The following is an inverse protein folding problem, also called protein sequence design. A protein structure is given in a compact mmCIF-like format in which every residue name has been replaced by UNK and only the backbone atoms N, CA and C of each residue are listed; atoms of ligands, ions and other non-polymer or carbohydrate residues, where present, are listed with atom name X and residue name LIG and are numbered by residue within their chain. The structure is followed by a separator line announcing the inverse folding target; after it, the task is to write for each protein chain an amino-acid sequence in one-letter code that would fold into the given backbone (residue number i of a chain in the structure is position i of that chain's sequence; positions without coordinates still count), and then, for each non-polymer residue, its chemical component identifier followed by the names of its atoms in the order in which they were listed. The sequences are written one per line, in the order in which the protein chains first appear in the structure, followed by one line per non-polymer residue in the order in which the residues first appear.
data_IF_395323939745
#
_entry.id   IF_395323939745
#
_cell.length_a   1.000
_cell.length_b   1.000
_cell.length_c   1.000
_cell.angle_alpha   90.00
_cell.angle_beta   90.00
_cell.angle_gamma   90.00
#
_symmetry.space_group_name_H-M   'P 1'
#
loop_
_entity.id
_entity.type
_entity.pdbx_description
1 polymer ?
#
# COMPACT_ATOMS: atom_id res chain seq x y z
N UNK A 1 -5.73 -17.62 -24.43
CA UNK A 1 -5.88 -16.25 -23.68
C UNK A 1 -5.29 -15.11 -24.89
N UNK A 2 -4.64 -15.26 -26.29
CA UNK A 2 -4.09 -14.77 -27.02
C UNK A 2 -6.14 -14.03 -27.81
N UNK A 3 -6.89 -15.25 -27.84
CA UNK A 3 -8.49 -14.85 -28.20
C UNK A 3 -8.50 -13.52 -27.41
N UNK A 4 -8.33 -13.33 -26.13
CA UNK A 4 -8.97 -12.62 -25.25
C UNK A 4 -8.29 -11.08 -25.65
N UNK A 5 -7.02 -11.04 -25.61
CA UNK A 5 -6.17 -10.12 -25.69
C UNK A 5 -6.71 -9.13 -26.95
N UNK A 6 -7.48 -10.25 -27.94
CA UNK A 6 -7.91 -9.71 -29.07
C UNK A 6 -8.86 -8.81 -28.99
N UNK A 7 -9.67 -9.56 -28.33
CA UNK A 7 -10.91 -8.96 -28.10
C UNK A 7 -10.79 -7.38 -27.34
N UNK A 8 -9.72 -7.31 -26.60
CA UNK A 8 -9.75 -6.03 -25.74
C UNK A 8 -9.20 -5.10 -26.16
N UNK A 9 -8.17 -5.76 -27.57
CA UNK A 9 -7.57 -3.96 -28.70
C UNK A 9 -8.74 -3.29 -29.35
N UNK A 10 -10.05 -4.00 -29.27
CA UNK A 10 -10.97 -3.04 -30.11
C UNK A 10 -11.39 -1.98 -28.77
N UNK A 11 -11.28 -1.78 -27.57
CA UNK A 11 -10.89 -0.60 -26.65
C UNK A 11 -10.07 0.05 -26.98
N UNK A 12 -10.35 1.56 -27.31
CA UNK A 12 -8.61 3.09 -26.98
C UNK A 12 -7.76 2.38 -26.36
N UNK A 13 -8.06 2.43 -25.13
CA UNK A 13 -6.68 2.31 -23.86
C UNK A 13 -5.95 1.08 -24.24
N UNK A 14 -6.75 0.17 -25.07
CA UNK A 14 -5.98 -1.35 -25.15
C UNK A 14 -5.53 -1.73 -26.28
N UNK A 15 -5.37 -0.90 -27.57
CA UNK A 15 -4.87 -1.16 -28.62
C UNK A 15 -3.47 -1.71 -29.34
N UNK A 16 -2.57 -1.14 -28.31
CA UNK A 16 -1.46 -1.31 -28.09
C UNK A 16 -0.96 -2.26 -27.10
N UNK A 17 -2.15 -3.11 -26.55
CA UNK A 17 -1.84 -4.79 -25.84
C UNK A 17 -0.50 -5.40 -26.64
N UNK A 18 0.89 -5.26 -25.96
CA UNK A 18 1.35 -6.41 -26.58
C UNK A 18 0.84 -8.10 -26.11
N UNK A 19 0.45 -8.68 -26.49
CA UNK A 19 0.15 -10.17 -26.68
C UNK A 19 1.29 -11.13 -25.81
N UNK A 20 2.33 -10.86 -26.35
CA UNK A 20 3.55 -11.77 -25.69
C UNK A 20 3.85 -11.13 -24.63
N UNK A 21 4.17 -10.27 -23.90
CA UNK A 21 3.94 -9.43 -22.52
C UNK A 21 3.11 -10.23 -21.99
N UNK A 22 1.54 -9.99 -22.33
CA UNK A 22 0.43 -10.12 -21.34
C UNK A 22 0.62 -11.74 -20.82
N UNK A 23 0.61 -12.75 -22.26
CA UNK A 23 0.93 -13.73 -22.22
C UNK A 23 2.27 -14.53 -21.33
N UNK A 24 3.30 -14.10 -21.32
CA UNK A 24 4.41 -13.80 -20.74
C UNK A 24 4.17 -14.08 -19.14
N UNK A 25 3.75 -12.89 -19.15
CA UNK A 25 3.23 -12.54 -17.24
C UNK A 25 1.97 -13.30 -16.66
N UNK A 26 1.25 -13.79 -17.22
CA UNK A 26 0.13 -14.84 -16.98
C UNK A 26 1.00 -16.00 -16.73
N UNK A 27 1.27 -16.16 -17.91
CA UNK A 27 2.02 -17.47 -17.04
C UNK A 27 3.12 -17.72 -16.57
N UNK A 28 3.62 -17.02 -15.77
CA UNK A 28 4.61 -16.87 -15.14
C UNK A 28 3.64 -16.48 -13.63
N UNK A 29 2.84 -15.60 -13.37
CA UNK A 29 1.89 -15.95 -12.49
C UNK A 29 1.03 -17.46 -12.09
N UNK A 30 0.82 -17.58 -13.46
CA UNK A 30 -0.10 -19.04 -13.77
C UNK A 30 0.70 -19.95 -12.76
N UNK A 31 2.02 -20.15 -13.36
CA UNK A 31 3.05 -21.01 -12.59
C UNK A 31 3.58 -21.25 -11.42
N UNK A 32 3.51 -19.86 -10.92
CA UNK A 32 3.94 -19.54 -9.75
C UNK A 32 2.58 -19.53 -8.55
N UNK A 33 1.69 -19.43 -9.35
CA UNK A 33 0.02 -19.63 -8.21
C UNK A 33 0.28 -21.35 -8.26
N UNK A 34 0.47 -22.17 -8.94
CA UNK A 34 0.68 -23.56 -9.24
C UNK A 34 1.13 -24.06 -8.16
N UNK A 35 2.78 -23.54 -8.20
CA UNK A 35 3.38 -23.77 -7.37
C UNK A 35 2.92 -23.31 -5.56
N UNK A 36 2.49 -22.58 -5.76
CA UNK A 36 1.83 -22.16 -4.03
C UNK A 36 1.07 -22.82 -3.26
N UNK A 37 -0.28 -22.86 -4.42
CA UNK A 37 -1.61 -23.54 -4.47
C UNK A 37 -1.69 -25.10 -3.75
N UNK A 38 -0.45 -25.46 -4.80
CA UNK A 38 -0.73 -27.17 -4.81
C UNK A 38 -0.31 -27.92 -3.21
N UNK A 39 0.36 -27.23 -2.65
CA UNK A 39 0.76 -27.47 -1.06
C UNK A 39 -0.33 -27.25 -0.34
N UNK A 40 -1.42 -26.27 -0.30
CA UNK A 40 -1.91 -25.68 0.61
C UNK A 40 -3.48 -26.45 0.24
N UNK A 41 -3.54 -27.06 -1.05
CA UNK A 41 -4.70 -27.42 -1.55
C UNK A 41 -4.61 -29.35 -0.48
N UNK A 42 -2.93 -29.51 -0.45
CA UNK A 42 -2.79 -30.51 0.55
C UNK A 42 -2.76 -30.36 2.40
N UNK A 43 -2.87 -29.36 2.60
CA UNK A 43 -2.84 -28.71 3.74
C UNK A 43 -4.65 -28.65 4.76
N UNK A 44 -4.94 -27.87 2.93
CA UNK A 44 -6.76 -28.14 3.26
C UNK A 44 -7.28 -29.55 3.22
N UNK A 45 -7.14 -30.11 2.30
CA UNK A 45 -7.60 -31.42 2.44
C UNK A 45 -7.18 -32.12 3.61
N UNK A 46 -5.80 -32.22 4.67
CA UNK A 46 -5.70 -32.83 5.90
C UNK A 46 -6.32 -31.85 6.69
N UNK A 47 -6.67 -30.50 7.04
CA UNK A 47 -7.84 -30.10 7.87
C UNK A 47 -8.62 -30.54 7.85
N UNK A 48 -9.45 -30.77 6.57
CA UNK A 48 -10.94 -30.87 6.59
C UNK A 48 -11.06 -32.52 7.08
N UNK A 49 -10.08 -33.58 6.87
CA UNK A 49 -9.87 -34.71 7.23
C UNK A 49 -10.07 -34.96 8.49
N UNK A 50 -9.06 -33.88 9.65
CA UNK A 50 -9.10 -33.85 10.91
C UNK A 50 -10.20 -33.28 11.19
N UNK A 51 -11.02 -32.66 10.55
CA UNK A 51 -12.21 -32.51 11.32
C UNK A 51 -13.35 -33.87 11.44
N UNK A 52 -13.35 -33.95 10.15
CA UNK A 52 -13.81 -35.25 9.69
C UNK A 52 -13.32 -36.78 11.15
N UNK A 53 -12.29 -36.19 11.12
CA UNK A 53 -11.72 -37.63 12.04
C UNK A 53 -12.82 -37.01 13.36
N UNK A 54 -12.73 -36.26 13.81
CA UNK A 54 -12.75 -35.72 14.68
C UNK A 54 -14.68 -35.54 15.13
N UNK A 55 -15.48 -35.87 13.84
CA UNK A 55 -17.00 -36.38 13.72
C UNK A 55 -17.64 -34.77 13.73
N UNK A 56 -16.86 -33.69 12.85
CA UNK A 56 -17.78 -32.53 12.77
C UNK A 56 -17.90 -33.02 11.29
N UNK A 57 -19.08 -32.71 10.89
CA UNK A 57 -19.84 -32.93 9.76
C UNK A 57 -18.98 -31.13 8.64
N UNK A 58 -20.04 -30.19 9.02
CA UNK A 58 -19.20 -29.00 9.22
C UNK A 58 -18.38 -28.41 9.34
N UNK A 59 -17.29 -27.90 8.50
CA UNK A 59 -16.77 -26.90 8.68
C UNK A 59 -16.96 -25.52 8.19
N UNK A 60 -16.05 -25.33 9.94
CA UNK A 60 -16.60 -23.43 10.12
C UNK A 60 -16.19 -22.79 9.20
N UNK A 61 -16.66 -21.71 8.71
CA UNK A 61 -16.75 -20.45 7.84
C UNK A 61 -15.47 -19.56 7.83
N UNK A 62 -14.84 -19.76 9.56
CA UNK A 62 -13.75 -18.88 9.98
C UNK A 62 -12.55 -20.10 9.34
N UNK A 63 -12.49 -21.09 9.57
CA UNK A 63 -11.28 -22.13 8.58
C UNK A 63 -11.02 -21.41 7.70
N UNK A 64 -13.01 -21.60 6.22
CA UNK A 64 -12.98 -21.23 5.25
C UNK A 64 -12.09 -20.09 4.61
N UNK A 65 -12.21 -19.08 5.50
CA UNK A 65 -11.90 -17.47 5.31
C UNK A 65 -10.84 -17.79 6.05
N UNK A 66 -9.84 -18.25 6.82
CA UNK A 66 -8.84 -18.61 7.09
C UNK A 66 -8.05 -18.63 6.03
N UNK A 67 -8.00 -20.15 5.18
CA UNK A 67 -7.65 -20.70 3.98
C UNK A 67 -7.64 -19.49 2.90
N UNK A 68 -8.87 -19.16 2.77
CA UNK A 68 -8.86 -18.00 1.68
C UNK A 68 -8.02 -16.45 1.80
N UNK A 69 -7.94 -16.59 2.98
CA UNK A 69 -6.87 -14.92 3.44
C UNK A 69 -4.73 -15.76 3.64
N UNK A 70 -4.74 -16.81 3.94
CA UNK A 70 -3.65 -17.24 4.25
C UNK A 70 -2.64 -17.69 2.90
N UNK A 71 -4.02 -19.11 2.52
CA UNK A 71 -3.37 -19.70 1.66
C UNK A 71 -3.64 -19.42 -0.07
N UNK A 72 -4.51 -18.68 -0.07
CA UNK A 72 -5.43 -18.09 -1.34
C UNK A 72 -6.11 -19.32 -2.05
N UNK A 73 -6.77 -20.44 -0.87
CA UNK A 73 -7.62 -21.33 -1.43
C UNK A 73 -8.67 -21.05 -1.54
N UNK A 74 -9.90 -21.02 -2.85
CA UNK A 74 -10.76 -19.87 -3.08
C UNK A 74 -12.31 -21.23 -2.56
N UNK A 75 -13.54 -20.35 -2.06
CA UNK A 75 -14.27 -21.55 -1.81
C UNK A 75 -14.51 -22.26 -2.60
N UNK A 76 -14.74 -22.15 -3.86
CA UNK A 76 -15.21 -22.84 -4.95
C UNK A 76 -13.90 -24.63 -4.72
N UNK A 77 -12.69 -24.43 -4.73
CA UNK A 77 -11.74 -25.13 -4.18
C UNK A 77 -12.40 -26.11 -3.22
N UNK A 78 -12.69 -25.26 -1.72
CA UNK A 78 -12.84 -25.74 -0.61
C UNK A 78 -14.17 -26.65 -1.15
N UNK A 79 -15.05 -26.54 -1.67
CA UNK A 79 -16.09 -26.81 -1.58
C UNK A 79 -16.00 -28.30 -2.03
N UNK A 80 -14.81 -28.36 -3.66
CA UNK A 80 -14.70 -29.70 -4.17
C UNK A 80 -14.01 -30.54 -3.08
N UNK A 81 -13.19 -30.08 -2.26
CA UNK A 81 -12.57 -30.93 -1.17
C UNK A 81 -13.43 -31.79 0.07
N UNK A 82 -14.39 -30.72 0.21
CA UNK A 82 -15.10 -30.67 0.85
C UNK A 82 -16.54 -31.95 0.47
N UNK A 83 -16.94 -32.08 -0.68
CA UNK A 83 -17.35 -32.98 -1.38
C UNK A 83 -16.75 -34.27 -1.34
N UNK A 84 -15.45 -34.00 -2.04
CA UNK A 84 -14.70 -35.63 -1.69
C UNK A 84 -13.95 -36.43 -0.63
N UNK A 85 -13.65 -35.35 0.79
CA UNK A 85 -14.19 -35.56 1.90
C UNK A 85 -15.20 -35.97 2.74
N UNK A 86 -16.65 -35.54 1.78
CA UNK A 86 -17.71 -35.73 2.40
C UNK A 86 -18.18 -35.01 3.78
N UNK A 87 -17.62 -33.81 4.12
CA UNK A 87 -17.37 -32.68 4.87
C UNK A 87 -18.89 -31.59 3.96
N UNK A 88 -19.37 -30.90 5.03
CA UNK A 88 -19.63 -29.76 4.43
C UNK A 88 -19.31 -28.42 4.95
N UNK A 89 -19.43 -27.59 3.62
CA UNK A 89 -19.24 -25.90 3.97
C UNK A 89 -20.09 -24.92 3.50
N UNK A 90 -20.43 -24.09 4.07
CA UNK A 90 -21.80 -22.65 4.05
C UNK A 90 -21.11 -21.60 3.20
N UNK A 91 -21.33 -21.46 1.89
CA UNK A 91 -21.04 -20.44 1.05
C UNK A 91 -21.83 -19.24 1.16
N UNK A 92 -22.56 -19.18 2.22
CA UNK A 92 -23.38 -18.09 2.78
C UNK A 92 -22.69 -17.20 3.65
N UNK A 93 -22.40 -18.42 4.88
CA UNK A 93 -21.64 -17.70 6.23
C UNK A 93 -20.37 -17.57 5.33
N UNK A 94 -19.86 -18.07 4.57
CA UNK A 94 -18.51 -17.37 3.85
C UNK A 94 -18.18 -16.38 3.48
N UNK A 95 -19.01 -15.87 2.65
CA UNK A 95 -19.96 -14.45 1.96
C UNK A 95 -20.03 -13.70 2.97
N UNK A 96 -20.63 -13.71 4.49
CA UNK A 96 -20.60 -12.60 4.87
C UNK A 96 -19.62 -12.39 6.06
N UNK A 97 -18.86 -13.27 6.04
CA UNK A 97 -17.84 -13.05 7.07
C UNK A 97 -16.47 -12.35 5.85
N UNK A 98 -16.18 -12.47 4.43
CA UNK A 98 -15.63 -12.06 3.70
C UNK A 98 -16.11 -10.91 3.11
N UNK A 99 -17.66 -10.16 3.17
CA UNK A 99 -18.30 -8.94 3.39
C UNK A 99 -17.56 -8.30 4.44
N UNK A 100 -17.88 -8.59 5.32
CA UNK A 100 -17.47 -7.65 7.08
C UNK A 100 -15.60 -7.57 7.04
N UNK A 101 -15.27 -8.26 6.96
CA UNK A 101 -13.57 -8.61 5.82
C UNK A 101 -13.72 -7.11 5.30
N UNK A 102 -14.34 -6.80 4.00
CA UNK A 102 -14.06 -6.08 3.11
C UNK A 102 -14.60 -4.86 3.54
N UNK A 103 -15.91 -4.55 4.68
CA UNK A 103 -16.14 -3.46 5.24
C UNK A 103 -15.24 -3.07 6.42
N UNK A 104 -14.61 -3.74 7.19
CA UNK A 104 -13.07 -3.43 7.71
C UNK A 104 -12.27 -2.96 7.15
N UNK A 105 -11.85 -3.36 6.03
CA UNK A 105 -10.59 -2.73 5.24
C UNK A 105 -10.61 -1.84 4.41
N UNK A 106 -12.06 -1.50 4.33
CA UNK A 106 -12.52 -0.33 3.59
C UNK A 106 -12.45 1.37 4.07
N UNK A 107 -13.31 0.71 5.32
CA UNK A 107 -13.32 1.87 6.70
C UNK A 107 -12.31 2.46 7.34
N UNK A 108 -10.83 1.69 7.17
CA UNK A 108 -9.80 1.71 7.26
C UNK A 108 -8.94 2.38 6.48
N UNK A 109 -9.36 2.58 4.90
CA UNK A 109 -8.92 3.15 3.87
C UNK A 109 -9.24 4.71 3.68
N UNK A 110 -10.89 4.79 3.85
CA UNK A 110 -11.32 5.91 3.40
C UNK A 110 -10.86 7.43 4.14
N UNK A 111 -10.63 7.02 5.38
CA UNK A 111 -10.11 7.86 6.76
C UNK A 111 -8.79 8.56 6.72
N UNK A 112 -8.55 8.22 5.05
CA UNK A 112 -6.68 8.88 5.13
C UNK A 112 -6.88 9.85 4.13
N UNK A 113 -6.27 10.84 4.71
CA UNK A 113 -5.77 12.59 4.04
C UNK A 113 -4.31 12.05 3.31
N UNK A 114 -4.93 12.69 1.92
CA UNK A 114 -3.54 12.84 0.98
C UNK A 114 -2.25 11.41 0.76
N UNK A 115 -3.12 10.46 0.95
CA UNK A 115 -2.42 9.26 0.61
C UNK A 115 -1.46 9.12 1.74
N UNK A 116 -1.10 9.17 3.06
CA UNK A 116 -0.58 9.39 3.64
C UNK A 116 -0.42 8.34 5.44
N UNK A 117 -2.36 8.51 5.26
CA UNK A 117 -2.66 7.96 6.27
C UNK A 117 -2.60 8.60 7.73
N UNK A 118 -2.80 9.82 7.44
CA UNK A 118 -3.01 10.44 8.55
C UNK A 118 -4.65 10.85 8.89
N UNK A 119 -5.06 10.42 9.69
CA UNK A 119 -6.40 11.06 10.32
C UNK A 119 -6.77 11.71 11.24
N UNK A 120 -7.31 13.18 10.92
CA UNK A 120 -7.50 14.17 11.78
C UNK A 120 -8.61 14.85 11.89
N UNK A 121 -8.95 14.84 12.97
CA UNK A 121 -10.36 15.71 13.43
C UNK A 121 -11.80 15.22 12.74
N UNK A 122 -12.23 14.04 12.36
CA UNK A 122 -13.43 13.62 12.10
C UNK A 122 -13.94 12.63 13.00
N UNK A 123 -13.28 12.10 14.18
CA UNK A 123 -13.36 11.41 15.18
C UNK A 123 -12.15 10.15 15.43
N UNK A 124 -11.26 10.06 14.70
CA UNK A 124 -10.10 8.83 14.85
C UNK A 124 -8.64 9.38 14.99
N UNK A 125 -8.37 10.87 15.26
CA UNK A 125 -7.11 10.93 16.10
C UNK A 125 -6.66 10.18 16.72
N UNK A 126 -5.33 9.77 16.99
CA UNK A 126 -4.84 9.37 18.49
C UNK A 126 -3.71 10.20 18.73
N UNK A 127 -3.99 11.06 18.79
CA UNK A 127 -3.45 12.38 19.25
C UNK A 127 -4.22 13.20 19.67
N UNK A 128 -4.08 12.80 21.61
CA UNK A 128 -4.69 13.40 22.48
C UNK A 128 -4.18 14.61 23.20
N UNK A 129 -3.31 15.47 22.44
CA UNK A 129 -2.39 16.41 22.69
C UNK A 129 -1.78 17.55 21.60
N UNK A 130 -1.52 18.38 22.24
CA UNK A 130 -0.50 19.06 20.94
C UNK A 130 0.61 19.15 20.84
N UNK A 131 1.38 18.33 21.91
CA UNK A 131 2.55 17.37 21.45
C UNK A 131 2.54 16.25 20.66
N UNK A 132 1.44 15.19 20.47
CA UNK A 132 1.29 14.23 19.67
C UNK A 132 1.15 14.88 18.23
N UNK A 133 0.36 15.82 18.33
CA UNK A 133 0.28 16.53 16.79
C UNK A 133 1.15 17.10 16.27
N UNK A 134 2.45 17.96 17.17
CA UNK A 134 3.39 18.29 16.85
C UNK A 134 4.46 16.90 16.33
N UNK A 135 4.29 16.13 17.15
CA UNK A 135 4.96 14.93 16.73
C UNK A 135 4.89 13.91 15.46
N UNK A 136 3.30 14.17 14.64
CA UNK A 136 2.25 13.44 13.50
C UNK A 136 3.18 14.03 12.17
N UNK A 137 2.65 15.79 12.86
CA UNK A 137 3.44 16.89 11.87
C UNK A 137 4.61 16.49 11.22
N UNK A 138 5.66 16.42 12.10
CA UNK A 138 6.95 16.38 11.83
C UNK A 138 7.33 15.24 10.87
N UNK A 139 6.43 13.73 11.34
CA UNK A 139 6.18 12.64 11.22
C UNK A 139 5.66 12.72 9.42
N UNK A 140 4.89 13.49 9.46
CA UNK A 140 4.03 13.78 8.35
C UNK A 140 5.11 14.15 7.38
N UNK A 141 5.30 15.48 7.75
CA UNK A 141 6.37 15.77 6.77
C UNK A 141 7.77 14.75 6.21
N UNK A 142 8.56 14.40 7.11
CA UNK A 142 9.38 13.51 6.65
C UNK A 142 8.78 12.19 6.43
N UNK A 143 7.91 12.07 6.12
CA UNK A 143 7.35 11.30 4.90
C UNK A 143 7.12 11.34 3.49
N UNK A 144 7.08 12.94 3.12
CA UNK A 144 7.08 13.01 1.71
C UNK A 144 8.52 13.38 1.44
N UNK A 145 9.45 14.01 2.45
CA UNK A 145 10.84 13.58 2.00
C UNK A 145 11.71 12.20 1.94
N UNK A 146 11.30 11.26 2.99
CA UNK A 146 11.62 9.88 1.95
C UNK A 146 10.79 9.49 1.04
N UNK A 147 9.80 9.93 0.23
CA UNK A 147 9.21 9.86 -0.55
C UNK A 147 10.00 10.20 -1.99
N UNK A 148 10.55 11.61 -1.53
CA UNK A 148 11.20 11.88 -2.67
C UNK A 148 12.89 11.61 -2.81
N UNK A 149 13.25 11.49 -1.70
CA UNK A 149 14.79 10.30 -1.48
C UNK A 149 14.53 8.98 -2.34
N UNK A 150 13.80 8.51 -1.80
CA UNK A 150 13.92 6.87 -2.33
C UNK A 150 13.64 7.29 -3.77
N UNK A 151 12.98 8.00 -4.45
CA UNK A 151 13.01 7.99 -6.24
C UNK A 151 14.66 8.84 -6.70
N UNK A 152 15.03 9.72 -5.55
CA UNK A 152 15.98 10.01 -5.95
C UNK A 152 16.99 9.31 -6.02
N UNK A 153 16.84 7.95 -5.24
CA UNK A 153 17.68 7.22 -5.30
C UNK A 153 17.24 5.54 -5.90
N UNK A 154 16.47 5.00 -6.06
CA UNK A 154 16.16 4.17 -6.63
C UNK A 154 14.81 4.65 -7.85
N UNK A 155 15.27 5.23 -8.36
CA UNK A 155 14.54 5.80 -9.69
C UNK A 155 13.07 6.62 -9.79
N UNK A 156 12.55 7.57 -10.81
CA UNK A 156 11.39 8.02 -11.18
C UNK A 156 10.61 6.94 -11.12
N UNK A 157 10.24 5.47 -10.99
CA UNK A 157 8.73 4.55 -10.96
C UNK A 157 8.82 4.23 -9.61
N UNK A 158 9.27 4.32 -8.67
CA UNK A 158 8.83 3.90 -7.23
C UNK A 158 7.63 5.25 -7.03
N UNK A 159 6.42 4.27 -6.81
CA UNK A 159 5.20 4.77 -6.22
C UNK A 159 4.69 4.49 -5.17
N UNK A 160 4.18 5.50 -4.60
CA UNK A 160 3.49 4.98 -2.95
C UNK A 160 2.58 3.94 -3.43
N UNK A 161 1.88 2.75 -2.59
CA UNK A 161 1.23 1.91 -2.84
C UNK A 161 0.60 2.00 -1.71
N UNK A 162 1.12 2.93 -0.23
CA UNK A 162 0.09 2.94 1.25
C UNK A 162 0.96 3.61 1.73
N UNK A 163 0.37 3.98 3.33
CA UNK A 163 1.45 4.65 4.07
C UNK A 163 0.61 5.12 5.11
N UNK A 164 0.77 4.90 6.65
CA UNK A 164 0.44 5.25 7.66
C UNK A 164 1.41 5.86 8.49
N UNK A 165 0.65 6.89 9.49
CA UNK A 165 1.55 7.64 10.53
C UNK A 165 1.09 7.60 12.24
N UNK A 166 1.91 7.39 12.84
CA UNK A 166 1.31 7.14 14.22
C UNK A 166 2.25 8.26 15.10
N UNK A 167 2.04 8.81 16.35
CA UNK A 167 3.02 9.17 17.36
C UNK A 167 4.13 9.02 17.31
N UNK A 168 4.63 7.81 17.26
CA UNK A 168 5.80 7.25 17.33
C UNK A 168 6.49 6.61 15.74
N UNK A 169 6.01 6.25 14.93
CA UNK A 169 6.25 6.37 13.39
C UNK A 169 5.65 6.51 12.04
N UNK A 170 6.21 6.57 10.87
CA UNK A 170 5.98 6.25 9.55
C UNK A 170 6.40 4.76 9.55
N UNK A 171 4.96 4.51 8.44
CA UNK A 171 4.88 3.62 7.82
C UNK A 171 5.41 4.23 6.07
N UNK A 172 5.67 3.70 4.91
CA UNK A 172 5.52 4.23 4.05
C UNK A 172 5.67 2.90 3.10
N UNK A 173 4.73 2.48 2.23
CA UNK A 173 4.80 1.59 1.25
C UNK A 173 4.98 1.78 -0.28
N UNK A 174 5.99 1.52 -0.92
CA UNK A 174 6.36 1.50 -2.37
C UNK A 174 6.59 0.47 -3.18
N UNK A 175 6.51 0.60 -5.14
CA UNK A 175 6.79 -0.24 -5.72
C UNK A 175 8.53 -0.38 -5.74
N UNK A 176 9.38 -1.29 -5.53
CA UNK A 176 10.34 -2.07 -5.66
C UNK A 176 10.22 -3.29 -6.17
N UNK A 177 10.95 -3.87 -6.52
CA UNK A 177 10.84 -5.41 -7.36
C UNK A 177 11.46 -6.16 -6.42
N UNK A 178 12.89 -5.81 -5.13
CA UNK A 178 13.58 -6.23 -4.98
C UNK A 178 14.08 -5.58 -3.30
N UNK A 179 14.83 -6.21 -2.86
CA UNK A 179 15.02 -5.42 -1.58
C UNK A 179 16.23 -4.74 -1.76
N UNK A 180 16.07 -3.14 -0.93
CA UNK A 180 17.04 -2.52 -1.09
C UNK A 180 18.10 -2.84 -0.34
N UNK A 181 19.24 -2.41 -0.76
CA UNK A 181 20.92 -2.98 -0.29
C UNK A 181 20.77 -2.01 0.66
N UNK A 182 21.60 -2.64 1.38
CA UNK A 182 22.15 -1.56 3.04
C UNK A 182 22.53 -0.17 2.48
N UNK A 183 23.67 -0.24 1.47
CA UNK A 183 23.88 0.99 1.24
C UNK A 183 22.69 2.48 0.29
N UNK A 184 21.87 1.58 -0.64
CA UNK A 184 20.91 2.55 -0.90
C UNK A 184 20.13 3.51 0.70
N UNK A 185 19.58 2.16 1.45
CA UNK A 185 19.01 2.51 2.49
C UNK A 185 19.88 3.72 3.36
N UNK A 186 21.26 3.55 3.98
CA UNK A 186 21.69 4.66 4.46
C UNK A 186 21.90 5.61 3.23
N UNK A 187 21.62 5.47 1.95
CA UNK A 187 21.88 6.74 0.77
C UNK A 187 20.20 7.79 1.37
N UNK A 188 19.32 6.56 1.36
CA UNK A 188 18.01 7.75 1.12
C UNK A 188 17.86 8.16 2.91
N UNK A 189 18.45 7.71 3.76
CA UNK A 189 18.32 8.17 5.72
C UNK A 189 18.88 9.38 4.92
N UNK A 190 20.30 9.36 4.71
CA UNK A 190 21.57 10.40 4.26
C UNK A 190 20.60 11.74 3.57
N UNK A 191 20.36 11.12 2.39
CA UNK A 191 19.82 12.53 1.98
C UNK A 191 18.41 13.31 2.49
N UNK A 192 17.63 12.71 3.24
CA UNK A 192 16.75 13.25 4.19
C UNK A 192 17.39 13.93 5.13
N UNK A 193 18.25 13.13 5.53
CA UNK A 193 19.20 14.20 6.90
C UNK A 193 20.05 15.40 6.32
N UNK A 194 20.48 15.32 5.00
CA UNK A 194 20.85 16.42 4.50
C UNK A 194 20.02 17.49 4.11
N UNK A 195 18.71 16.85 3.42
CA UNK A 195 17.89 18.29 3.39
C UNK A 195 17.03 18.63 4.73
N UNK A 196 16.87 17.81 5.47
CA UNK A 196 16.51 18.34 6.82
C UNK A 196 17.44 19.81 7.45
N UNK A 197 19.33 19.51 7.10
CA UNK A 197 19.73 20.19 7.79
C UNK A 197 19.94 21.73 6.86
N UNK A 198 19.91 21.49 5.97
CA UNK A 198 19.66 22.73 4.78
C UNK A 198 18.07 23.80 5.44
N UNK A 199 17.14 22.72 6.36
CA UNK A 199 16.46 23.93 6.67
C UNK A 199 15.44 24.38 5.86
N UNK A 200 14.98 24.26 4.59
CA UNK A 200 14.12 24.64 3.57
C UNK A 200 12.89 25.01 4.21
N UNK A 201 12.27 25.77 3.75
CA UNK A 201 10.73 26.40 3.81
C UNK A 201 9.87 25.19 3.12
N UNK A 202 8.15 24.80 3.96
CA UNK A 202 7.41 24.61 3.68
C UNK A 202 6.33 25.14 3.16
N UNK A 203 6.40 25.25 1.77
CA UNK A 203 4.72 25.77 1.67
C UNK A 203 3.87 24.89 0.41
N UNK A 204 2.37 25.29 0.42
CA UNK A 204 1.58 24.52 -0.21
C UNK A 204 1.01 25.85 -1.62
N UNK A 205 0.35 25.24 -2.39
CA UNK A 205 -0.41 26.30 -3.07
C UNK A 205 -1.62 25.31 -3.69
N UNK A 206 -2.63 26.22 -3.53
CA UNK A 206 -3.98 24.91 -3.75
C UNK A 206 -4.30 25.40 -5.37
N UNK A 207 -4.73 24.57 -6.20
CA UNK A 207 -5.00 24.78 -7.55
C UNK A 207 -6.19 23.93 -7.96
N UNK A 208 -6.54 24.17 -9.33
CA UNK A 208 -7.41 22.58 -9.65
C UNK A 208 -6.51 21.71 -10.33
N UNK A 209 -7.11 20.61 -9.47
CA UNK A 209 -6.58 19.20 -9.86
C UNK A 209 -5.42 19.10 -11.37
N UNK A 210 -6.01 19.53 -12.62
CA UNK A 210 -5.95 19.56 -14.03
C UNK A 210 -4.06 20.37 -13.83
N UNK A 211 -4.21 21.28 -13.14
CA UNK A 211 -2.77 22.37 -13.58
C UNK A 211 -2.24 21.90 -12.11
N UNK A 212 -2.62 21.07 -10.72
CA UNK A 212 -1.76 20.94 -10.21
C UNK A 212 -1.45 19.32 -11.05
N UNK A 213 -1.51 18.65 -11.51
CA UNK A 213 -0.99 17.31 -12.14
C UNK A 213 0.26 17.88 -13.17
N UNK A 214 -0.21 19.19 -14.21
CA UNK A 214 0.83 19.41 -14.67
C UNK A 214 1.99 20.14 -14.10
N UNK A 215 2.29 20.50 -13.09
CA UNK A 215 3.38 20.86 -11.70
C UNK A 215 3.92 19.85 -11.94
N UNK A 216 3.91 18.86 -12.15
CA UNK A 216 4.15 16.96 -11.59
C UNK A 216 4.76 17.12 -10.26
N UNK A 217 3.90 17.33 -9.31
CA UNK A 217 4.12 16.96 -8.16
C UNK A 217 2.93 15.72 -8.02
N UNK A 218 3.79 14.96 -7.63
CA UNK A 218 3.49 13.26 -6.90
C UNK A 218 1.97 13.46 -6.32
N UNK A 219 1.65 12.50 -6.29
CA UNK A 219 0.03 12.10 -6.04
C UNK A 219 0.13 10.75 -5.61
N UNK A 220 -0.76 10.22 -4.83
CA UNK A 220 -1.20 8.46 -4.69
C UNK A 220 -2.16 8.07 -5.64
N UNK A 221 -1.95 7.54 -6.46
CA UNK A 221 -2.82 7.02 -7.79
C UNK A 221 -4.15 6.47 -7.25
N UNK A 222 -4.15 5.97 -5.97
CA UNK A 222 -5.49 5.16 -5.16
C UNK A 222 -6.24 6.31 -4.26
N UNK A 223 -5.87 7.41 -4.13
CA UNK A 223 -6.48 8.37 -3.20
C UNK A 223 -7.84 9.16 -4.84
N UNK A 224 -9.07 9.21 -4.14
CA UNK A 224 -9.86 10.11 -4.73
C UNK A 224 -9.49 11.66 -4.16
N UNK A 225 -9.54 12.40 -5.50
CA UNK A 225 -9.01 13.68 -5.01
C UNK A 225 -9.98 14.98 -5.60
N UNK A 226 -10.53 15.63 -4.93
CA UNK A 226 -11.51 17.17 -4.93
C UNK A 226 -10.52 17.54 -6.18
N UNK A 227 -11.92 18.55 -7.04
CA UNK A 227 -11.32 19.23 -7.96
C UNK A 227 -10.41 20.56 -7.84
N UNK A 228 -10.11 20.78 -6.35
CA UNK A 228 -9.27 21.82 -5.90
C UNK A 228 -8.35 20.94 -4.94
N UNK A 229 -6.92 20.86 -5.48
CA UNK A 229 -5.95 20.53 -4.61
C UNK A 229 -5.37 21.18 -3.99
N UNK A 230 -4.79 20.93 -2.62
CA UNK A 230 -3.60 21.66 -2.23
C UNK A 230 -2.02 20.76 -2.13
N UNK A 231 -1.10 21.09 -2.91
CA UNK A 231 0.14 20.45 -3.25
C UNK A 231 1.06 21.17 -2.52
N UNK A 232 1.75 20.72 -1.28
CA UNK A 232 2.65 21.18 -0.26
C UNK A 232 4.00 20.80 -1.69
N UNK A 233 5.13 21.90 -0.63
CA UNK A 233 5.89 21.64 -1.66
C UNK A 233 7.09 22.22 -0.16
N UNK A 234 8.15 21.24 -0.66
CA UNK A 234 9.36 21.89 -0.12
C UNK A 234 10.61 22.51 -0.61
N UNK A 235 11.02 23.92 -0.46
CA UNK A 235 11.80 24.68 -1.51
C UNK A 235 11.16 26.17 -1.76
N UNK A 236 11.78 27.52 -2.02
CA UNK A 236 11.72 28.79 -2.05
C UNK A 236 10.32 28.62 -2.52
N UNK A 237 10.15 28.08 -3.76
CA UNK A 237 8.97 28.11 -5.04
C UNK A 237 8.31 27.04 -4.92
N UNK A 238 7.21 26.67 -5.82
CA UNK A 238 6.84 25.01 -6.28
C UNK A 238 7.80 24.85 -7.87
N UNK A 239 8.62 25.78 -8.31
CA UNK A 239 9.17 25.85 -9.45
C UNK A 239 10.53 24.87 -8.98
N UNK A 240 11.05 25.56 -8.12
CA UNK A 240 12.52 25.00 -7.36
C UNK A 240 12.48 24.04 -6.31
N UNK A 241 11.29 23.27 -6.13
CA UNK A 241 11.01 22.33 -5.40
C UNK A 241 11.54 21.01 -5.15
N UNK A 242 12.58 20.90 -4.04
CA UNK A 242 12.87 19.17 -4.11
C UNK A 242 11.77 18.27 -4.36
N UNK A 243 10.98 18.77 -3.08
CA UNK A 243 9.86 17.39 -2.98
C UNK A 243 8.26 18.48 -2.77
N UNK A 244 7.52 17.89 -3.96
CA UNK A 244 5.98 18.54 -3.95
C UNK A 244 5.15 17.12 -4.47
N UNK A 245 3.69 17.35 -3.09
CA UNK A 245 3.09 16.23 -3.25
C UNK A 245 1.54 16.68 -3.09
N UNK A 246 0.70 16.08 -3.22
CA UNK A 246 -0.80 16.21 -3.43
C UNK A 246 -1.25 15.57 -1.61
N UNK A 247 -1.12 17.25 -0.99
CA UNK A 247 -1.66 16.48 0.57
C UNK A 247 -2.30 17.44 1.15
N UNK A 248 -3.50 17.42 1.91
CA UNK A 248 -4.10 17.69 2.85
C UNK A 248 -4.12 17.93 4.24
N UNK A 249 -2.98 17.42 4.62
CA UNK A 249 -2.60 17.04 6.05
C UNK A 249 -1.51 19.03 6.67
N UNK A 250 -1.34 18.58 7.93
CA UNK A 250 -0.49 19.73 8.69
C UNK A 250 0.47 19.07 8.08
N UNK A 251 1.72 20.30 8.00
CA UNK A 251 2.77 20.30 7.96
C UNK A 251 3.83 21.18 8.98
N UNK A 252 5.04 20.86 8.94
CA UNK A 252 5.69 21.74 9.55
C UNK A 252 6.08 22.78 8.64
N UNK A 253 6.35 24.36 9.16
CA UNK A 253 6.63 25.25 8.15
C UNK A 253 7.88 25.50 7.59
N UNK A 254 8.59 24.64 8.40
CA UNK A 254 10.66 24.72 7.69
C UNK A 254 10.86 22.92 8.32
N UNK A 255 11.20 22.51 7.32
CA UNK A 255 12.41 20.77 7.23
C UNK A 255 12.77 20.57 8.37
N UNK A 256 13.61 21.96 8.69
CA UNK A 256 14.80 21.59 10.33
C UNK A 256 13.89 21.38 11.34
N UNK A 257 12.39 21.91 11.61
CA UNK A 257 12.04 21.38 12.60
C UNK A 257 11.36 19.97 13.04
N UNK A 258 12.22 18.84 11.92
CA UNK A 258 11.87 17.76 11.91
C UNK A 258 12.89 16.80 12.87
N UNK A 259 13.74 17.46 13.16
CA UNK A 259 14.96 17.06 14.11
C UNK A 259 15.53 15.88 13.09
N UNK A 260 16.05 14.54 13.41
CA UNK A 260 16.84 13.77 12.93
C UNK A 260 15.50 12.51 12.26
N UNK A 261 16.09 12.11 11.77
CA UNK A 261 15.33 11.32 10.48
C UNK A 261 16.00 9.64 10.46
N UNK A 262 15.73 8.94 11.11
CA UNK A 262 16.15 7.20 10.85
C UNK A 262 14.87 6.12 10.30
N UNK A 263 15.55 5.62 9.68
CA UNK A 263 15.15 4.11 9.15
C UNK A 263 15.16 3.26 9.62
N UNK A 264 14.33 2.55 10.38
CA UNK A 264 14.11 1.78 11.95
C UNK A 264 14.03 0.24 11.06
N UNK A 265 13.51 -0.13 9.87
CA UNK A 265 13.25 -1.35 9.27
C UNK A 265 13.09 -1.29 7.74
N UNK A 266 13.72 -1.86 7.24
CA UNK A 266 13.20 -2.15 5.50
C UNK A 266 12.72 -3.56 4.95
N UNK A 267 11.54 -3.86 4.78
CA UNK A 267 10.78 -5.55 4.62
C UNK A 267 10.06 -5.26 3.13
N UNK A 268 9.57 -6.54 3.05
CA UNK A 268 8.78 -7.15 2.02
C UNK A 268 7.44 -7.27 2.67
N UNK A 269 6.71 -6.21 1.68
CA UNK A 269 5.06 -6.12 2.07
C UNK A 269 4.42 -7.23 0.96
N UNK A 270 4.25 -7.33 0.14
CA UNK A 270 4.09 -7.84 -0.67
C UNK A 270 4.91 -8.12 -2.19
N UNK A 271 4.48 -9.22 -3.44
CA UNK A 271 5.45 -9.01 -4.58
C UNK A 271 4.87 -7.88 -5.08
N UNK A 272 6.19 -7.43 -5.47
CA UNK A 272 6.98 -5.87 -6.15
C UNK A 272 6.94 -4.68 -5.29
N UNK A 273 6.40 -4.83 -3.92
CA UNK A 273 6.36 -3.80 -2.57
C UNK A 273 7.34 -3.99 -1.40
N UNK A 274 8.01 -2.66 -1.01
CA UNK A 274 8.53 -2.74 0.12
C UNK A 274 8.03 -1.90 0.99
N UNK A 275 8.20 -1.83 2.41
CA UNK A 275 7.49 -1.29 3.29
C UNK A 275 9.11 -0.73 3.88
N UNK A 276 9.09 0.66 4.55
CA UNK A 276 10.34 1.26 5.46
C UNK A 276 8.99 1.71 6.72
N UNK A 277 9.77 1.10 7.38
CA UNK A 277 9.14 2.01 9.11
C UNK A 277 10.66 2.92 9.27
N UNK A 278 9.96 4.52 10.04
CA UNK A 278 11.01 5.31 10.48
C UNK A 278 10.36 6.16 11.21
N UNK A 279 11.50 6.86 12.18
CA UNK A 279 10.91 7.76 13.09
C UNK A 279 11.89 9.01 12.90
N UNK A 280 11.19 10.02 13.66
CA UNK A 280 11.82 11.23 13.64
C UNK A 280 12.02 11.94 15.34
N UNK A 281 13.15 12.45 15.49
CA UNK A 281 13.70 12.97 17.10
C UNK A 281 14.40 14.06 16.83
#
# INVERSE_FOLDING_TARGET
MRLVVDQYRKFPDYRNLNSDIVIKVFSEEYEGYKEKVGPEIKATEKIFSEYKAQGKKLIPPAVIFGLHQSAGVTFDISSDIAEELGVEVDRKAFEQDLDRHKKISRAGGEKKFGGHGLILNTGELKAGSEEELKKVTRLHTATHLLNQALRDVLGKDVRQMGSDITVERTRFDFTFPRKMTADEVKKVEKIVNEKIEENLPVGFKEMPKTEAEATGALHFFKSKYPERVKIYYVGKSLEDAWSKEFCGGPHVTRIGEIGKFRIIKEEASSAGVRRIRAIVG
#
